data_IF_106065821573
#
_entry.id   IF_106065821573
#
_cell.length_a   1.000
_cell.length_b   1.000
_cell.length_c   1.000
_cell.angle_alpha   90.00
_cell.angle_beta   90.00
_cell.angle_gamma   90.00
#
_symmetry.space_group_name_H-M   'P 1'
#
loop_
_entity.id
_entity.type
_entity.pdbx_description
1 polymer ?
#
# COMPACT_ATOMS: atom_id res chain seq x y z
N UNK A 1 -32.40 -6.74 -9.10
CA UNK A 1 -31.41 -7.67 -8.05
C UNK A 1 -30.01 -6.93 -8.52
N UNK A 2 -29.78 -6.16 -7.44
CA UNK A 2 -28.21 -5.28 -7.10
C UNK A 2 -27.23 -6.04 -6.63
N UNK A 3 -26.22 -6.98 -6.90
CA UNK A 3 -25.39 -7.28 -6.33
C UNK A 3 -24.86 -6.50 -5.58
N UNK A 4 -24.66 -5.94 -4.12
CA UNK A 4 -23.80 -5.56 -3.39
C UNK A 4 -22.20 -6.10 -3.79
N UNK A 5 -21.42 -5.42 -4.31
CA UNK A 5 -20.21 -5.64 -4.56
C UNK A 5 -19.09 -5.21 -2.66
N UNK A 6 -19.80 -6.43 -1.93
CA UNK A 6 -19.03 -5.93 -0.68
C UNK A 6 -17.23 -5.67 -1.00
N UNK A 7 -16.61 -4.62 -0.61
CA UNK A 7 -15.58 -4.64 -0.95
C UNK A 7 -14.83 -5.30 0.12
N UNK A 8 -14.02 -6.80 -0.22
CA UNK A 8 -13.80 -8.21 0.41
C UNK A 8 -12.71 -6.84 1.48
N UNK A 9 -11.84 -5.57 1.12
CA UNK A 9 -11.16 -5.08 1.67
C UNK A 9 -11.48 -4.47 3.29
N UNK A 10 -12.84 -4.22 3.01
CA UNK A 10 -13.13 -3.58 4.58
C UNK A 10 -13.27 -4.44 6.04
N UNK A 11 -13.11 -5.86 5.58
CA UNK A 11 -12.69 -6.66 6.56
C UNK A 11 -11.53 -6.65 7.50
N UNK A 12 -10.93 -6.14 7.14
CA UNK A 12 -9.16 -6.45 7.02
C UNK A 12 -8.31 -4.80 7.19
N UNK A 13 -9.21 -4.00 7.96
CA UNK A 13 -8.87 -2.74 8.59
C UNK A 13 -7.92 -3.26 9.79
N UNK A 14 -6.32 -2.54 9.93
CA UNK A 14 -5.70 -3.01 11.15
C UNK A 14 -6.14 -1.42 11.74
N UNK A 15 -6.02 -1.31 13.35
CA UNK A 15 -6.09 -0.60 14.11
C UNK A 15 -5.16 0.41 13.84
N UNK A 16 -5.45 1.70 14.05
CA UNK A 16 -4.28 2.71 14.49
C UNK A 16 -2.54 2.61 15.46
N UNK A 17 -2.91 1.42 16.15
CA UNK A 17 -2.04 1.07 16.98
C UNK A 17 -1.32 -0.16 16.54
N UNK A 18 -2.17 -1.58 16.27
CA UNK A 18 -1.60 -2.34 15.51
C UNK A 18 -0.91 -2.16 13.86
N UNK A 19 -0.81 -1.01 13.24
CA UNK A 19 -0.49 -0.49 12.10
C UNK A 19 0.85 -0.15 12.80
N UNK A 20 1.30 0.90 13.69
CA UNK A 20 2.14 1.42 14.26
C UNK A 20 3.16 0.80 14.54
N UNK A 21 2.76 -0.53 15.46
CA UNK A 21 3.24 -1.48 16.42
C UNK A 21 3.93 -2.11 15.11
N UNK A 22 3.38 -2.78 14.20
CA UNK A 22 3.99 -3.58 12.78
C UNK A 22 5.24 -2.62 11.93
N UNK A 23 4.80 -1.65 11.60
CA UNK A 23 5.19 -0.38 10.83
C UNK A 23 6.68 -0.47 11.34
N UNK A 24 6.82 -0.41 12.78
CA UNK A 24 7.95 0.21 13.61
C UNK A 24 8.93 -0.98 13.39
N UNK A 25 9.09 -2.12 13.28
CA UNK A 25 9.81 -3.15 12.98
C UNK A 25 10.31 -3.19 11.39
N UNK A 26 9.57 -2.60 10.59
CA UNK A 26 9.97 -2.66 9.37
C UNK A 26 11.67 -1.69 8.99
N UNK A 27 12.15 -2.43 7.63
CA UNK A 27 13.11 -1.06 7.21
C UNK A 27 12.78 0.30 7.23
N UNK A 28 13.82 0.95 6.89
CA UNK A 28 13.33 2.67 6.24
C UNK A 28 13.26 2.68 5.23
N UNK A 29 12.75 2.08 4.50
CA UNK A 29 12.57 2.44 2.86
C UNK A 29 10.99 1.77 3.02
N UNK A 30 10.51 0.93 3.60
CA UNK A 30 9.34 0.72 3.63
C UNK A 30 8.43 1.66 4.64
N UNK A 31 9.12 2.01 5.85
CA UNK A 31 8.21 2.99 6.30
C UNK A 31 8.36 4.17 5.50
N UNK A 32 8.94 4.67 5.10
CA UNK A 32 9.36 5.93 4.08
C UNK A 32 8.11 5.75 2.53
N UNK A 33 7.76 4.82 2.13
CA UNK A 33 6.95 4.24 1.21
C UNK A 33 5.39 4.04 1.76
N UNK A 34 5.40 3.72 2.86
CA UNK A 34 4.10 3.52 4.11
C UNK A 34 3.64 5.48 4.37
N UNK A 35 4.63 6.10 4.31
CA UNK A 35 4.44 7.68 4.75
C UNK A 35 3.86 7.86 3.24
N UNK A 36 4.42 7.91 2.32
CA UNK A 36 4.28 8.46 0.42
C UNK A 36 2.86 8.10 0.74
N UNK A 37 2.33 7.04 1.25
CA UNK A 37 0.61 6.42 0.61
C UNK A 37 -0.21 6.96 1.78
N UNK A 38 0.61 7.67 2.92
CA UNK A 38 -0.51 8.59 3.65
C UNK A 38 -1.52 9.38 2.54
N UNK A 39 -1.42 9.57 1.54
CA UNK A 39 -1.93 10.63 0.44
C UNK A 39 -3.19 10.49 0.36
N UNK A 40 -4.14 11.18 -0.09
CA UNK A 40 -5.74 10.74 -0.35
C UNK A 40 -6.10 9.95 -1.94
N UNK A 41 -4.81 9.21 -1.88
CA UNK A 41 -5.30 8.44 -3.30
C UNK A 41 -4.23 7.51 -3.72
N UNK A 42 -4.61 5.73 -4.17
CA UNK A 42 -3.74 4.74 -3.87
C UNK A 42 -2.70 5.29 -5.38
N UNK A 43 -1.43 4.73 -5.14
CA UNK A 43 -0.08 5.33 -6.21
C UNK A 43 0.50 4.34 -6.61
N UNK A 44 0.41 4.02 -8.30
CA UNK A 44 1.36 2.62 -8.61
C UNK A 44 2.96 2.73 -8.28
N UNK A 45 3.32 1.67 -8.27
CA UNK A 45 4.58 1.28 -8.06
C UNK A 45 5.56 2.43 -8.83
N UNK A 46 5.73 2.82 -9.58
CA UNK A 46 6.23 3.88 -10.41
C UNK A 46 5.97 5.43 -9.50
N UNK A 47 4.87 5.75 -9.63
CA UNK A 47 4.37 6.84 -8.67
C UNK A 47 5.44 7.06 -7.14
N UNK A 48 5.14 5.81 -6.32
CA UNK A 48 6.22 5.57 -5.70
C UNK A 48 7.29 5.94 -5.57
N UNK A 49 7.92 5.29 -6.77
CA UNK A 49 9.60 5.45 -6.72
C UNK A 49 9.75 7.33 -7.08
N UNK A 50 8.70 7.69 -7.92
CA UNK A 50 8.93 9.26 -7.82
C UNK A 50 9.00 10.15 -6.64
N UNK A 51 7.84 9.88 -6.02
CA UNK A 51 7.18 10.71 -4.60
C UNK A 51 8.34 10.23 -2.98
N UNK A 52 8.72 9.02 -3.18
CA UNK A 52 9.73 8.77 -2.82
C UNK A 52 11.32 8.56 -2.75
N UNK A 53 11.56 9.28 -4.33
CA UNK A 53 13.02 9.31 -4.51
C UNK A 53 13.98 8.37 -4.68
N UNK A 54 13.08 7.04 -3.92
CA UNK A 54 13.41 5.38 -4.25
C UNK A 54 13.72 4.67 -6.04
N UNK A 55 15.08 4.22 -5.62
CA UNK A 55 14.99 3.27 -6.78
C UNK A 55 13.85 2.49 -6.97
N UNK A 56 13.37 2.13 -8.14
CA UNK A 56 12.04 1.20 -8.78
C UNK A 56 12.37 -0.25 -7.60
N UNK A 57 13.84 -0.75 -7.64
CA UNK A 57 13.69 -2.19 -7.14
C UNK A 57 13.38 -2.03 -5.69
N UNK A 58 14.09 -0.59 -4.57
CA UNK A 58 13.88 -0.42 -3.58
C UNK A 58 12.63 -0.03 -2.75
N UNK A 59 11.46 0.13 -3.99
CA UNK A 59 10.19 0.32 -3.94
C UNK A 59 9.59 -0.85 -3.92
N UNK A 60 9.91 -1.66 -4.97
CA UNK A 60 9.21 -2.80 -4.93
C UNK A 60 9.86 -3.83 -4.22
N UNK A 61 11.00 -3.98 -3.33
CA UNK A 61 11.48 -4.46 -1.89
C UNK A 61 10.43 -4.19 -0.95
N UNK A 62 10.35 -2.70 -0.25
CA UNK A 62 9.33 -2.00 0.40
C UNK A 62 8.24 -2.35 0.56
N UNK A 63 7.32 -2.81 -0.46
CA UNK A 63 6.06 -2.62 -0.76
C UNK A 63 5.85 -4.31 -0.77
N UNK A 64 6.64 -5.58 -0.84
CA UNK A 64 6.60 -6.48 -0.31
C UNK A 64 7.22 -6.78 0.97
N UNK A 65 7.18 -5.84 1.43
CA UNK A 65 7.57 -6.36 3.06
C UNK A 65 6.61 -5.76 3.68
N UNK A 66 6.07 -4.76 3.04
CA UNK A 66 4.36 -4.00 3.54
C UNK A 66 3.04 -5.15 3.51
N UNK A 67 3.25 -5.74 2.20
CA UNK A 67 2.32 -6.33 1.77
C UNK A 67 2.39 -7.93 2.68
N UNK A 68 3.46 -8.41 3.21
CA UNK A 68 3.54 -9.63 3.85
C UNK A 68 3.03 -9.37 5.61
N UNK A 69 3.28 -7.92 5.98
CA UNK A 69 2.98 -7.68 7.19
C UNK A 69 1.32 -6.98 6.72
N UNK A 70 0.77 -7.41 5.73
CA UNK A 70 -0.66 -6.91 5.53
C UNK A 70 -0.93 -5.34 5.98
N UNK A 71 0.37 -4.28 6.13
CA UNK A 71 -0.27 -3.25 5.92
C UNK A 71 -0.35 -2.75 5.07
N UNK A 72 -0.82 -3.04 3.29
CA UNK A 72 -0.84 -2.10 2.38
C UNK A 72 -1.71 -3.45 1.63
N UNK A 73 -2.40 -2.99 0.82
CA UNK A 73 -3.28 -3.70 -0.35
C UNK A 73 -2.66 -3.35 -1.46
N UNK A 74 -3.14 -3.90 -2.71
CA UNK A 74 -2.82 -3.75 -3.79
C UNK A 74 -4.47 -4.27 -4.75
N UNK A 75 -4.68 -3.31 -5.98
CA UNK A 75 -5.47 -3.60 -6.84
C UNK A 75 -5.46 -3.42 -8.04
N UNK A 76 -6.15 -3.57 -9.25
CA UNK A 76 -5.75 -3.17 -10.42
C UNK A 76 -6.19 -1.65 -10.74
N UNK A 77 -5.45 -1.14 -11.51
CA UNK A 77 -5.51 0.47 -11.69
C UNK A 77 -6.80 0.27 -12.46
N UNK A 78 -8.19 1.33 -12.06
CA UNK A 78 -8.85 1.65 -13.03
C UNK A 78 -8.65 2.88 -14.39
N UNK A 79 -7.34 3.39 -14.61
CA UNK A 79 -6.75 4.42 -15.42
C UNK A 79 -6.03 2.93 -16.65
N UNK A 80 -5.15 1.80 -16.00
CA UNK A 80 -4.76 1.29 -16.46
C UNK A 80 -4.77 -0.51 -15.20
N UNK A 81 -5.52 -1.13 -16.39
CA UNK A 81 -5.57 -2.50 -15.94
C UNK A 81 -4.58 -3.43 -15.64
N UNK A 82 -3.08 -2.75 -16.44
CA UNK A 82 -2.56 -3.64 -16.09
C UNK A 82 -0.99 -3.16 -14.92
N UNK A 83 -1.83 -1.97 -14.76
CA UNK A 83 -0.46 -1.41 -13.53
C UNK A 83 -1.62 -1.73 -12.01
N UNK A 84 -0.89 -2.08 -10.95
CA UNK A 84 -1.49 -2.29 -9.60
C UNK A 84 -1.16 -0.46 -8.99
N UNK A 85 -1.84 -0.16 -8.20
CA UNK A 85 -1.83 0.78 -7.30
C UNK A 85 -1.93 0.07 -5.93
N UNK A 86 -1.57 0.49 -4.47
CA UNK A 86 -1.37 0.19 -3.28
C UNK A 86 -1.57 1.21 -2.42
N UNK A 87 -2.34 0.51 -1.15
CA UNK A 87 -3.20 1.90 -0.17
C UNK A 87 -2.62 1.30 1.07
N UNK A 88 -2.96 1.97 1.85
CA UNK A 88 -3.02 1.84 3.01
C UNK A 88 -3.87 0.68 3.43
N UNK A 89 -3.90 -0.17 4.67
CA UNK A 89 -4.46 -1.01 5.39
C UNK A 89 -5.24 -0.54 6.38
N UNK A 90 -5.47 0.81 6.50
CA UNK A 90 -5.80 1.61 8.22
C UNK A 90 -7.30 2.12 8.06
#
# INVERSE_FOLDING_TARGET
MSTSTADPDAADALTDAEYRDLLSDLPPSAKLVAKVLEGDAPLSQGQLAEESLLPDRTVRYALNRLEEQGLVGSRYSFKDARKQVYYLNR
#
